data_IF_911958080705
#
_entry.id   IF_911958080705
#
_cell.length_a   1.000
_cell.length_b   1.000
_cell.length_c   1.000
_cell.angle_alpha   90.00
_cell.angle_beta   90.00
_cell.angle_gamma   90.00
#
_symmetry.space_group_name_H-M   'P 1'
#
loop_
_entity.id
_entity.type
_entity.pdbx_description
1 polymer ?
#
# COMPACT_ATOMS: atom_id res chain seq x y z
N UNK A 1 -25.65 -26.87 2.81
CA UNK A 1 -24.27 -27.01 2.11
C UNK A 1 -23.92 -26.10 0.84
N UNK A 2 -25.12 -25.82 -0.01
CA UNK A 2 -24.87 -24.77 -1.22
C UNK A 2 -24.87 -23.02 -0.63
N UNK A 3 -25.41 -22.59 0.79
CA UNK A 3 -25.09 -21.64 1.37
C UNK A 3 -23.53 -21.08 2.14
N UNK A 4 -23.10 -22.02 2.03
CA UNK A 4 -21.85 -22.12 2.85
C UNK A 4 -20.73 -21.93 1.87
N UNK A 5 -20.56 -22.99 0.95
CA UNK A 5 -19.94 -22.64 -0.10
C UNK A 5 -19.90 -21.21 -1.08
N UNK A 6 -20.99 -20.73 -1.14
CA UNK A 6 -21.45 -19.16 -1.66
C UNK A 6 -20.95 -18.57 -0.41
N UNK A 7 -21.04 -18.19 0.95
CA UNK A 7 -20.33 -17.28 1.69
C UNK A 7 -18.52 -17.59 1.66
N UNK A 8 -17.96 -18.96 1.48
CA UNK A 8 -16.68 -18.88 1.29
C UNK A 8 -16.26 -18.37 -0.07
N UNK A 9 -16.97 -18.40 -1.30
CA UNK A 9 -16.58 -17.93 -1.90
C UNK A 9 -16.23 -16.20 -2.24
N UNK A 10 -17.65 -15.82 -1.25
CA UNK A 10 -17.53 -14.18 -1.14
C UNK A 10 -16.88 -13.60 -0.53
N UNK A 11 -16.02 -14.17 0.52
CA UNK A 11 -15.30 -13.66 1.84
C UNK A 11 -13.38 -14.15 0.86
N UNK A 12 -13.41 -14.69 -0.08
CA UNK A 12 -11.91 -14.86 -1.11
C UNK A 12 -11.74 -13.65 -1.75
N UNK A 13 -13.01 -13.16 -1.70
CA UNK A 13 -13.27 -11.92 -2.69
C UNK A 13 -13.14 -10.30 -2.04
N UNK A 14 -12.62 -10.86 -0.54
CA UNK A 14 -12.63 -9.80 0.46
C UNK A 14 -11.19 -9.78 1.09
N UNK A 15 -10.09 -10.60 0.20
CA UNK A 15 -9.08 -10.46 0.70
C UNK A 15 -8.28 -8.84 0.89
N UNK A 16 -7.65 -8.64 1.67
CA UNK A 16 -7.03 -7.49 1.64
C UNK A 16 -6.16 -7.24 1.32
N UNK A 17 -6.43 -6.71 -0.36
CA UNK A 17 -5.01 -6.17 -1.44
C UNK A 17 -3.79 -5.27 -0.85
N UNK A 18 -3.96 -4.44 -0.06
CA UNK A 18 -2.85 -3.52 0.62
C UNK A 18 -2.45 -4.25 1.82
N UNK A 19 -0.75 -4.08 1.23
CA UNK A 19 0.43 -4.21 2.62
C UNK A 19 1.04 -2.93 2.41
N UNK A 20 1.51 -3.02 3.96
CA UNK A 20 2.43 -2.38 4.95
C UNK A 20 1.90 -0.65 4.12
N UNK A 21 3.02 0.18 5.04
CA UNK A 21 3.03 1.49 4.34
C UNK A 21 4.77 1.03 3.90
N UNK A 22 5.30 1.09 2.99
CA UNK A 22 6.57 0.98 2.37
C UNK A 22 7.11 2.46 1.72
N UNK A 23 8.87 2.51 1.98
CA UNK A 23 9.77 3.80 1.87
C UNK A 23 9.53 3.23 0.20
N UNK A 24 8.90 4.25 -0.39
CA UNK A 24 8.66 4.34 -2.13
C UNK A 24 10.20 4.90 -2.26
N UNK A 25 10.30 6.45 -2.01
CA UNK A 25 10.67 7.00 -2.48
C UNK A 25 11.58 7.92 -0.97
N UNK A 26 13.15 8.44 -1.37
CA UNK A 26 13.50 9.03 -0.64
C UNK A 26 14.28 10.24 -1.43
N UNK A 27 14.09 11.63 -1.33
CA UNK A 27 14.48 12.90 -2.25
C UNK A 27 15.40 13.96 -0.59
N UNK A 28 15.78 14.53 -1.33
CA UNK A 28 16.65 16.15 -0.50
C UNK A 28 15.42 17.14 -0.37
N UNK A 29 15.37 17.45 0.84
CA UNK A 29 14.61 18.85 1.32
C UNK A 29 14.81 19.65 0.81
N UNK A 30 15.88 20.11 0.09
CA UNK A 30 16.54 21.88 0.15
C UNK A 30 17.17 22.29 0.87
N UNK A 31 16.84 21.47 2.29
CA UNK A 31 17.51 22.21 3.48
C UNK A 31 18.04 21.44 4.78
N UNK A 32 18.88 20.62 4.23
CA UNK A 32 19.88 19.94 5.16
C UNK A 32 18.74 18.92 5.62
N UNK A 33 17.85 17.93 4.85
CA UNK A 33 16.87 17.44 5.24
C UNK A 33 16.36 16.21 4.23
N UNK A 34 15.84 15.44 4.27
CA UNK A 34 15.35 14.56 3.48
C UNK A 34 13.62 14.20 3.76
N UNK A 35 13.29 14.25 2.70
CA UNK A 35 11.49 13.55 2.37
C UNK A 35 11.46 12.85 1.92
N UNK A 36 10.76 11.86 2.88
CA UNK A 36 10.45 10.70 2.98
C UNK A 36 9.02 10.44 2.45
N UNK A 37 9.26 9.68 1.49
CA UNK A 37 7.19 9.29 0.68
C UNK A 37 7.68 7.55 1.23
N UNK A 38 6.13 7.28 1.90
CA UNK A 38 5.79 6.17 2.09
C UNK A 38 4.67 5.62 1.53
N UNK A 39 4.36 4.56 0.66
CA UNK A 39 2.95 3.72 0.61
C UNK A 39 2.68 2.47 0.98
N UNK A 40 1.30 2.44 0.96
CA UNK A 40 0.95 1.25 0.94
C UNK A 40 0.85 0.74 -0.75
N UNK A 41 1.23 -0.82 -1.02
CA UNK A 41 1.39 -1.41 -2.03
C UNK A 41 -0.08 -2.29 -2.33
N UNK A 42 -1.01 -1.94 -3.04
CA UNK A 42 -2.23 -2.43 -3.45
C UNK A 42 -1.86 -2.78 -4.61
N UNK A 43 -2.41 -4.33 -4.38
CA UNK A 43 -2.37 -5.48 -5.22
C UNK A 43 -3.96 -5.32 -5.96
N UNK A 44 -4.34 -5.62 -7.46
CA UNK A 44 -5.51 -5.68 -7.56
C UNK A 44 -5.60 -6.98 -7.72
N UNK A 45 -5.64 -8.04 -7.57
CA UNK A 45 -5.30 -9.21 -8.07
C UNK A 45 -6.72 -9.72 -8.89
N UNK A 46 -7.78 -8.81 -9.32
CA UNK A 46 -8.55 -8.92 -10.55
C UNK A 46 -7.85 -8.49 -11.54
N UNK A 47 -7.11 -7.10 -12.10
CA UNK A 47 -6.50 -7.07 -12.78
C UNK A 47 -5.33 -7.20 -13.06
N UNK A 48 -4.25 -7.94 -11.93
CA UNK A 48 -3.31 -8.81 -12.02
C UNK A 48 -2.15 -7.28 -12.15
N UNK A 49 -2.56 -6.16 -11.64
CA UNK A 49 -1.83 -4.99 -11.38
C UNK A 49 -1.42 -4.41 -9.44
N UNK A 50 -0.27 -3.89 -9.79
CA UNK A 50 0.12 -3.57 -8.95
C UNK A 50 0.85 -2.28 -8.80
N UNK A 51 0.19 -1.54 -7.53
CA UNK A 51 0.08 0.14 -7.68
C UNK A 51 0.36 0.56 -5.95
N UNK A 52 0.73 1.44 -6.14
CA UNK A 52 0.98 2.48 -4.87
C UNK A 52 -0.06 3.08 -4.63
N UNK A 53 -0.70 2.80 -3.16
CA UNK A 53 -1.29 3.82 -2.52
C UNK A 53 -1.23 4.63 -1.45
N UNK A 54 -2.44 5.07 -0.63
CA UNK A 54 -2.85 5.61 0.85
C UNK A 54 -0.82 5.35 0.85
N UNK A 55 -0.35 7.08 0.35
CA UNK A 55 1.00 7.53 0.09
C UNK A 55 0.77 8.78 1.15
N UNK A 56 2.06 8.73 2.31
CA UNK A 56 2.00 9.73 2.95
C UNK A 56 3.45 10.35 2.51
N UNK A 57 3.77 11.56 3.05
CA UNK A 57 5.10 12.27 3.29
C UNK A 57 5.62 12.59 3.97
N UNK A 58 6.66 12.12 5.20
CA UNK A 58 7.36 12.50 6.18
C UNK A 58 8.96 13.44 5.88
N UNK A 59 8.91 14.79 6.20
CA UNK A 59 10.07 15.73 6.13
C UNK A 59 10.91 15.46 7.49
N UNK A 60 12.29 15.01 7.43
CA UNK A 60 13.38 15.10 8.61
C UNK A 60 14.52 15.68 8.07
N UNK A 61 14.69 16.57 9.25
CA UNK A 61 16.75 17.01 9.33
C UNK A 61 17.04 16.05 9.25
N UNK A 62 18.36 16.34 8.91
CA UNK A 62 19.64 15.18 8.90
C UNK A 62 20.91 16.13 9.48
N UNK A 63 20.78 16.10 10.44
CA UNK A 63 21.19 17.18 11.66
C UNK A 63 21.99 16.03 12.74
#
# INVERSE_FOLDING_TARGET
MKKIVAIAFVALLGACTNAGPFVTNISADGNNGLVIEKCQVHMNAFMGTVSNDNCTTTAIKVR
#
